data_IF_155634290788
#
_entry.id   IF_155634290788
#
_cell.length_a   1.000
_cell.length_b   1.000
_cell.length_c   1.000
_cell.angle_alpha   90.00
_cell.angle_beta   90.00
_cell.angle_gamma   90.00
#
_symmetry.space_group_name_H-M   'P 1'
#
loop_
_entity.id
_entity.type
_entity.pdbx_description
1 polymer ?
#
# COMPACT_ATOMS: atom_id res chain seq x y z
N UNK A 1 24.45 -9.57 19.23
CA UNK A 1 23.54 -10.38 18.11
C UNK A 1 23.33 -8.84 17.16
N UNK A 2 21.76 -8.83 18.09
CA UNK A 2 20.87 -7.69 17.76
C UNK A 2 21.46 -6.49 17.78
N UNK A 3 22.28 -5.85 18.35
CA UNK A 3 23.68 -4.50 18.06
C UNK A 3 23.85 -4.62 16.55
N UNK A 4 24.87 -5.54 16.44
CA UNK A 4 24.97 -5.37 14.85
C UNK A 4 24.16 -5.40 13.29
N UNK A 5 23.18 -6.17 13.96
CA UNK A 5 22.07 -6.33 13.21
C UNK A 5 21.38 -4.64 13.05
N UNK A 6 21.32 -3.95 14.08
CA UNK A 6 20.43 -2.50 14.09
C UNK A 6 21.92 -1.82 13.25
N UNK A 7 23.05 -1.78 13.43
CA UNK A 7 23.73 -1.17 13.18
C UNK A 7 24.11 -1.56 12.05
N UNK A 8 24.08 -3.28 11.35
CA UNK A 8 23.49 -3.17 9.60
C UNK A 8 22.38 -2.35 8.84
N UNK A 9 21.47 -2.51 9.45
CA UNK A 9 20.36 -2.00 9.16
C UNK A 9 20.32 -0.13 8.85
N UNK A 10 21.21 0.14 10.06
CA UNK A 10 21.30 1.85 10.02
C UNK A 10 22.50 2.16 9.42
N UNK A 11 23.19 1.69 8.52
CA UNK A 11 24.32 1.67 7.79
C UNK A 11 24.61 1.13 6.32
N UNK A 12 23.43 0.10 5.96
CA UNK A 12 23.48 -0.33 4.22
C UNK A 12 22.94 0.72 3.96
N UNK A 13 23.66 0.48 2.69
CA UNK A 13 23.39 1.38 1.10
C UNK A 13 24.21 1.11 -0.04
N UNK A 14 22.94 1.63 -1.11
CA UNK A 14 23.85 1.02 -2.66
C UNK A 14 22.91 1.74 -3.32
N UNK A 15 23.44 3.59 -3.45
CA UNK A 15 22.66 4.01 -4.36
C UNK A 15 23.11 3.59 -5.80
N UNK A 16 22.21 3.68 -6.60
CA UNK A 16 22.55 3.32 -8.19
C UNK A 16 21.51 4.22 -8.68
N UNK A 17 22.71 4.89 -9.57
CA UNK A 17 21.74 5.60 -11.21
C UNK A 17 21.10 4.70 -12.05
N UNK A 18 20.90 5.39 -12.91
CA UNK A 18 19.68 5.03 -14.26
C UNK A 18 20.52 3.54 -14.62
N UNK A 19 21.80 3.72 -15.37
CA UNK A 19 22.34 2.67 -15.60
C UNK A 19 22.55 1.37 -14.81
N UNK A 20 23.44 1.96 -13.69
CA UNK A 20 23.37 0.88 -13.12
C UNK A 20 22.13 0.23 -12.33
N UNK A 21 21.35 0.83 -11.91
CA UNK A 21 20.03 0.15 -11.66
C UNK A 21 19.53 -1.40 -12.78
N UNK A 22 19.54 -1.33 -14.17
CA UNK A 22 19.11 -1.96 -14.92
C UNK A 22 20.25 -3.20 -15.22
N UNK A 23 21.72 -2.93 -14.86
CA UNK A 23 22.83 -3.56 -14.73
C UNK A 23 22.41 -4.63 -13.22
N UNK A 24 22.12 -3.72 -12.22
CA UNK A 24 21.81 -4.56 -10.89
C UNK A 24 20.76 -5.60 -11.16
N UNK A 25 19.65 -5.05 -11.46
CA UNK A 25 18.57 -5.88 -11.68
C UNK A 25 18.04 -7.56 -12.86
N UNK A 26 19.42 -7.00 -13.04
CA UNK A 26 19.31 -8.40 -14.01
C UNK A 26 20.50 -9.38 -13.60
N UNK A 27 21.35 -9.15 -12.39
CA UNK A 27 22.05 -10.07 -11.85
C UNK A 27 21.51 -10.52 -10.43
N UNK A 28 20.98 -11.02 -10.74
CA UNK A 28 19.75 -11.98 -10.10
C UNK A 28 20.59 -12.78 -8.53
N UNK A 29 21.89 -13.25 -9.10
CA UNK A 29 22.83 -13.75 -7.87
C UNK A 29 23.13 -12.81 -6.98
N UNK A 30 23.68 -11.64 -7.83
CA UNK A 30 23.74 -10.28 -6.65
C UNK A 30 23.13 -10.17 -5.98
N UNK A 31 22.18 -9.92 -6.34
CA UNK A 31 20.46 -9.65 -5.51
C UNK A 31 20.24 -10.63 -4.27
N UNK A 32 20.41 -12.08 -4.87
CA UNK A 32 19.68 -12.90 -3.35
C UNK A 32 21.51 -12.85 -2.88
N UNK A 33 22.28 -12.63 -3.27
CA UNK A 33 23.70 -12.90 -1.82
C UNK A 33 23.90 -11.06 -0.82
N UNK A 34 22.91 -10.13 -1.85
CA UNK A 34 22.80 -9.03 -0.68
C UNK A 34 21.62 -9.68 0.00
N UNK A 35 20.30 -9.78 -0.38
CA UNK A 35 19.29 -10.14 0.29
C UNK A 35 19.50 -10.51 1.22
N UNK A 36 20.38 -12.19 1.33
CA UNK A 36 20.46 -13.15 2.49
C UNK A 36 21.11 -12.18 3.71
N UNK A 37 21.90 -11.32 3.50
CA UNK A 37 22.44 -9.93 4.45
C UNK A 37 21.64 -9.46 5.10
N UNK A 38 20.37 -9.11 4.28
CA UNK A 38 19.75 -8.22 4.71
C UNK A 38 19.20 -8.81 6.69
N UNK A 39 19.59 -8.37 7.53
CA UNK A 39 18.49 -8.41 9.17
C UNK A 39 16.79 -9.08 9.11
N UNK A 40 16.19 -9.25 9.08
CA UNK A 40 15.04 -9.48 9.40
C UNK A 40 14.35 -8.73 10.08
N UNK A 41 15.07 -8.50 11.12
CA UNK A 41 14.68 -7.66 12.46
C UNK A 41 13.33 -8.00 13.14
N UNK A 42 12.79 -9.50 12.98
CA UNK A 42 11.22 -9.73 14.23
C UNK A 42 11.65 -9.10 15.94
N UNK A 43 10.71 -9.52 15.83
CA UNK A 43 10.24 -9.50 17.08
C UNK A 43 10.06 -10.70 17.86
N UNK A 44 10.73 -11.15 19.36
CA UNK A 44 10.73 -12.40 19.41
C UNK A 44 9.18 -12.20 20.48
N UNK A 45 8.04 -12.89 20.85
CA UNK A 45 7.08 -12.90 21.37
C UNK A 45 7.23 -12.65 22.95
N UNK A 46 8.40 -13.06 23.51
CA UNK A 46 8.97 -12.34 24.76
C UNK A 46 8.97 -10.87 24.85
N UNK A 47 9.25 -10.03 23.53
CA UNK A 47 9.68 -8.69 23.59
C UNK A 47 8.23 -7.95 23.81
N UNK A 48 7.36 -8.99 23.47
CA UNK A 48 5.53 -7.74 23.57
C UNK A 48 4.96 -7.83 24.62
N UNK A 49 4.98 -7.01 25.63
CA UNK A 49 4.54 -7.30 26.32
C UNK A 49 3.05 -6.53 26.14
N UNK A 50 2.10 -7.18 26.10
CA UNK A 50 0.74 -7.08 25.64
C UNK A 50 -0.22 -7.90 25.87
N UNK A 51 -1.36 -7.70 26.77
CA UNK A 51 -1.99 -9.30 27.35
C UNK A 51 -2.56 -9.50 26.11
N UNK A 52 -3.27 -10.57 25.99
CA UNK A 52 -4.07 -11.49 24.51
C UNK A 52 -4.06 -10.76 23.70
N UNK A 53 -2.42 -10.31 22.79
CA UNK A 53 -2.22 -9.27 21.32
C UNK A 53 -1.83 -10.88 20.27
N UNK A 54 -1.59 -12.18 21.26
CA UNK A 54 -2.13 -13.90 20.40
C UNK A 54 -3.02 -13.87 19.57
N UNK A 55 -4.12 -13.21 20.19
CA UNK A 55 -5.22 -13.52 19.88
C UNK A 55 -5.74 -12.80 18.73
N UNK A 56 -5.72 -11.74 18.24
CA UNK A 56 -5.26 -10.88 17.46
C UNK A 56 -4.44 -10.93 16.21
N UNK A 57 -3.41 -11.59 16.37
CA UNK A 57 -2.29 -11.99 15.48
C UNK A 57 -2.38 -12.93 14.41
N UNK A 58 -2.49 -12.64 12.90
CA UNK A 58 -2.94 -14.06 11.63
C UNK A 58 -1.94 -14.50 12.10
N UNK A 59 -0.76 -14.70 12.61
CA UNK A 59 0.76 -15.44 12.49
C UNK A 59 1.57 -14.87 14.12
N UNK A 60 1.61 -15.98 14.32
CA UNK A 60 1.79 -15.89 15.61
C UNK A 60 4.21 -15.55 15.41
N UNK A 61 4.16 -15.73 14.51
CA UNK A 61 5.86 -15.32 14.49
C UNK A 61 6.15 -13.70 14.26
N UNK A 62 4.67 -13.19 13.19
CA UNK A 62 4.87 -12.02 12.89
C UNK A 62 4.11 -10.95 13.50
N UNK A 63 4.92 -10.14 14.26
CA UNK A 63 4.43 -9.11 15.60
C UNK A 63 5.19 -7.97 15.10
N UNK A 64 4.13 -6.58 15.56
CA UNK A 64 4.69 -5.58 15.60
C UNK A 64 5.93 -5.00 16.42
N UNK A 65 6.84 -4.57 16.00
CA UNK A 65 7.99 -3.92 16.23
C UNK A 65 7.44 -2.58 17.73
N UNK A 66 7.46 -2.77 18.88
CA UNK A 66 7.34 -2.14 20.25
C UNK A 66 7.37 -0.86 19.68
N UNK A 67 8.75 -0.37 19.07
CA UNK A 67 8.69 0.86 19.00
C UNK A 67 8.55 1.52 18.06
N UNK A 68 7.59 1.23 16.91
CA UNK A 68 6.89 1.92 16.02
C UNK A 68 5.42 1.52 15.92
N UNK A 69 4.90 0.71 16.68
CA UNK A 69 3.68 -0.05 17.10
C UNK A 69 2.44 0.94 16.87
N UNK A 70 1.45 0.83 16.05
CA UNK A 70 0.22 1.45 16.24
C UNK A 70 -0.33 1.45 17.51
N UNK A 71 -0.70 1.96 18.49
CA UNK A 71 -1.86 2.02 19.92
C UNK A 71 -2.97 2.54 19.65
N UNK A 72 -4.28 1.65 19.46
CA UNK A 72 -5.56 2.25 19.75
C UNK A 72 -5.73 3.01 20.94
N UNK A 73 -6.32 3.83 20.90
CA UNK A 73 -6.65 5.05 22.38
C UNK A 73 -8.05 4.32 22.32
N UNK A 74 -8.61 4.22 23.74
CA UNK A 74 -9.98 3.23 24.02
C UNK A 74 -10.58 5.11 24.38
N UNK A 75 -11.91 5.51 23.46
CA UNK A 75 -12.37 6.60 23.65
C UNK A 75 -13.11 6.50 24.64
N UNK A 76 -13.48 5.71 25.50
CA UNK A 76 -14.43 5.51 26.41
C UNK A 76 -13.71 5.43 27.30
N UNK A 77 -12.61 4.70 27.93
CA UNK A 77 -12.01 4.85 29.27
C UNK A 77 -10.55 5.58 29.11
N UNK A 78 -10.14 6.22 29.24
CA UNK A 78 -9.05 7.11 29.30
C UNK A 78 -8.09 6.47 30.69
N UNK A 79 -8.18 5.57 31.42
CA UNK A 79 -7.68 4.81 32.57
C UNK A 79 -7.41 3.51 32.00
N UNK A 80 -8.31 3.33 30.94
CA UNK A 80 -8.05 1.79 30.27
C UNK A 80 -7.26 1.28 29.80
N UNK A 81 -6.39 -0.30 29.48
CA UNK A 81 -5.38 -0.89 28.66
C UNK A 81 -5.39 -0.43 27.22
N UNK A 82 -4.46 0.22 26.90
CA UNK A 82 -4.13 0.74 25.05
C UNK A 82 -4.66 -0.25 24.53
N UNK A 83 -5.57 -0.62 23.54
CA UNK A 83 -6.22 -1.51 22.64
C UNK A 83 -4.72 -2.09 21.73
N UNK A 84 -4.86 -3.09 20.98
CA UNK A 84 -3.66 -3.78 20.63
C UNK A 84 -4.26 -3.48 19.18
N UNK A 85 -3.02 -3.99 17.94
CA UNK A 85 -3.24 -3.93 16.46
C UNK A 85 -2.06 -4.52 15.88
N UNK A 86 -2.00 -5.35 15.15
CA UNK A 86 -0.55 -5.90 14.86
C UNK A 86 -0.50 -4.79 13.47
N UNK A 87 -0.10 -3.81 13.38
CA UNK A 87 0.25 -2.97 12.84
C UNK A 87 1.71 -1.76 13.55
N UNK A 88 2.52 -1.16 12.16
CA UNK A 88 3.29 -0.43 13.01
C UNK A 88 3.19 0.76 11.78
N UNK A 89 3.83 2.20 12.35
CA UNK A 89 4.23 3.09 11.36
C UNK A 89 4.89 3.25 10.51
N UNK A 90 5.31 3.38 9.59
CA UNK A 90 6.38 3.58 8.44
C UNK A 90 6.98 4.40 7.79
N UNK A 91 8.15 5.37 7.90
CA UNK A 91 8.73 6.43 7.61
C UNK A 91 8.71 6.06 6.10
N UNK A 92 8.25 7.35 5.45
CA UNK A 92 8.17 7.81 3.92
C UNK A 92 9.56 7.67 3.47
N UNK A 93 9.87 8.35 2.14
CA UNK A 93 10.83 9.05 1.70
C UNK A 93 11.76 10.13 2.76
N UNK A 94 13.28 10.38 2.48
CA UNK A 94 13.72 11.14 3.75
C UNK A 94 13.30 10.87 5.07
N UNK A 95 13.24 10.28 5.49
CA UNK A 95 12.62 9.46 6.43
C UNK A 95 11.46 10.21 7.28
N UNK A 96 10.16 11.08 6.23
CA UNK A 96 9.09 11.59 6.68
C UNK A 96 8.30 10.24 7.27
N UNK A 97 8.41 10.74 8.67
CA UNK A 97 7.19 10.24 9.93
C UNK A 97 6.06 10.01 9.73
N UNK A 98 5.56 8.69 10.03
CA UNK A 98 3.92 8.42 9.74
C UNK A 98 3.48 8.74 8.52
N UNK A 99 4.97 7.87 7.10
CA UNK A 99 3.65 8.36 5.79
C UNK A 99 2.82 7.01 5.54
N UNK A 100 2.95 5.88 6.23
CA UNK A 100 2.39 4.78 5.93
C UNK A 100 2.06 4.55 7.36
N UNK A 101 1.13 3.20 6.92
CA UNK A 101 0.81 2.47 8.44
C UNK A 101 0.94 1.20 7.41
N UNK A 102 1.88 -0.46 7.89
CA UNK A 102 2.09 -1.31 7.78
C UNK A 102 0.80 -2.73 8.64
N UNK A 103 0.29 -2.89 8.26
CA UNK A 103 -0.67 -3.90 8.96
C UNK A 103 -0.94 -5.31 8.35
N UNK A 104 -1.52 -6.07 9.08
CA UNK A 104 -1.72 -7.45 8.47
C UNK A 104 -3.57 -7.67 7.87
N UNK A 105 -3.81 -8.18 7.33
CA UNK A 105 -5.17 -8.52 6.51
C UNK A 105 -6.34 -8.18 7.64
N UNK A 106 -7.33 -7.63 7.86
CA UNK A 106 -8.36 -8.02 9.25
C UNK A 106 -8.78 -9.44 8.78
N UNK A 107 -8.95 -9.58 10.87
CA UNK A 107 -9.60 -11.42 11.17
C UNK A 107 -10.94 -10.74 11.02
N UNK A 108 -11.80 -11.45 11.46
CA UNK A 108 -13.32 -11.37 11.78
C UNK A 108 -13.59 -10.73 13.12
N UNK A 109 -12.42 -10.58 13.64
CA UNK A 109 -12.66 -10.63 15.34
C UNK A 109 -11.69 -9.03 15.62
N UNK A 110 -10.98 -8.94 14.40
CA UNK A 110 -9.64 -7.25 14.02
C UNK A 110 -10.11 -6.90 13.55
N UNK A 111 -11.79 -6.74 12.74
CA UNK A 111 -12.27 -5.92 12.02
C UNK A 111 -12.72 -4.28 12.55
N UNK A 112 -12.79 -4.58 13.64
CA UNK A 112 -13.35 -3.58 14.63
C UNK A 112 -11.79 -2.80 14.89
N UNK A 113 -11.32 -3.27 15.55
CA UNK A 113 -9.50 -2.49 15.66
C UNK A 113 -9.25 -1.80 14.43
N UNK A 114 -9.37 -3.06 12.99
CA UNK A 114 -9.03 -1.89 11.86
C UNK A 114 -9.89 -0.75 11.61
N UNK A 115 -10.65 -0.68 11.70
CA UNK A 115 -11.30 0.71 11.50
C UNK A 115 -11.46 2.10 12.59
N UNK A 116 -10.83 1.49 13.82
CA UNK A 116 -10.32 2.01 15.17
C UNK A 116 -9.23 2.95 15.07
N UNK A 117 -8.60 2.26 13.73
CA UNK A 117 -6.89 2.91 13.37
C UNK A 117 -7.50 3.75 12.25
N UNK A 118 -7.99 3.14 11.69
CA UNK A 118 -8.48 4.06 10.40
C UNK A 118 -8.85 5.67 10.60
N UNK A 119 -9.96 5.38 11.65
CA UNK A 119 -10.41 6.85 12.35
C UNK A 119 -9.45 7.50 13.04
N UNK A 120 -8.60 6.76 13.94
CA UNK A 120 -7.81 7.56 14.88
C UNK A 120 -6.56 8.53 13.85
N UNK A 121 -5.94 7.64 13.37
CA UNK A 121 -5.15 8.09 12.07
C UNK A 121 -5.24 9.04 11.20
N UNK A 122 -6.96 9.33 11.14
CA UNK A 122 -7.25 9.98 10.08
C UNK A 122 -6.95 9.83 8.62
N UNK A 123 -6.39 8.23 8.34
CA UNK A 123 -6.18 7.70 6.87
C UNK A 123 -7.24 7.67 5.69
N UNK A 124 -7.20 8.78 5.35
CA UNK A 124 -8.27 8.34 3.89
C UNK A 124 -7.89 7.59 2.99
N UNK A 125 -6.67 6.83 2.45
CA UNK A 125 -5.91 6.06 1.57
C UNK A 125 -6.01 4.35 2.57
N UNK A 126 -6.39 3.52 2.12
CA UNK A 126 -6.08 1.84 2.46
C UNK A 126 -5.58 1.41 0.89
N UNK A 127 -4.35 0.71 1.05
CA UNK A 127 -4.37 0.12 -0.36
C UNK A 127 -4.23 -1.82 0.30
N UNK A 128 -4.63 -2.24 -0.31
CA UNK A 128 -5.12 -4.02 -0.24
C UNK A 128 -4.43 -4.31 -1.25
N UNK A 129 -2.94 -5.38 -0.69
CA UNK A 129 -2.19 -6.07 -1.99
C UNK A 129 -2.59 -7.71 -1.54
N UNK A 130 -3.58 -8.15 -1.55
CA UNK A 130 -4.78 -9.38 -1.44
C UNK A 130 -5.28 -10.11 -1.64
N UNK A 131 -5.76 -11.22 -2.55
CA UNK A 131 -7.05 -11.57 -2.00
C UNK A 131 -7.80 -11.91 -0.76
N UNK A 132 -9.23 -11.73 -0.88
CA UNK A 132 -9.41 -12.57 0.48
C UNK A 132 -9.75 -13.60 0.55
N UNK A 133 -9.51 -14.68 -0.30
CA UNK A 133 -9.21 -16.00 -0.20
C UNK A 133 -7.97 -16.46 -1.29
N UNK A 134 -7.23 -17.14 -0.63
CA UNK A 134 -6.34 -17.95 -2.04
C UNK A 134 -6.19 -19.60 -2.26
N UNK A 135 -5.03 -20.30 -1.04
CA UNK A 135 -5.57 -21.32 -0.95
C UNK A 135 -6.27 -21.54 0.43
N UNK A 136 -5.63 -20.58 1.91
CA UNK A 136 -6.55 -20.09 2.68
C UNK A 136 -7.04 -18.86 3.27
N UNK A 137 -7.45 -18.26 4.09
CA UNK A 137 -8.40 -17.26 4.31
C UNK A 137 -6.95 -16.50 4.19
N UNK A 138 -6.75 -15.32 3.72
CA UNK A 138 -5.65 -13.72 3.46
C UNK A 138 -5.85 -12.94 4.74
N UNK A 139 -7.47 -12.48 4.56
CA UNK A 139 -8.03 -11.27 4.90
C UNK A 139 -9.56 -11.42 4.40
N UNK A 140 -10.17 -10.57 6.29
CA UNK A 140 -11.93 -10.72 5.96
C UNK A 140 -12.12 -9.64 5.14
N UNK A 141 -13.34 -10.52 4.67
CA UNK A 141 -13.89 -8.36 3.88
C UNK A 141 -14.12 -7.50 5.10
N UNK A 142 -13.94 -6.55 4.64
CA UNK A 142 -14.30 -5.67 6.55
C UNK A 142 -14.79 -4.00 5.42
N UNK A 143 -14.51 -4.27 4.67
CA UNK A 143 -15.91 -2.82 4.03
C UNK A 143 -17.11 -3.70 2.88
N UNK A 144 -17.77 -2.71 2.71
CA UNK A 144 -19.00 -3.16 2.16
C UNK A 144 -19.03 -3.75 0.94
N UNK A 145 -19.18 -5.50 0.38
CA UNK A 145 -19.18 -5.64 -0.89
C UNK A 145 -20.19 -5.52 -1.71
N UNK A 146 -20.02 -5.73 -3.02
CA UNK A 146 -20.98 -5.33 -3.92
C UNK A 146 -22.42 -6.25 -3.87
N UNK A 147 -23.41 -6.62 -3.51
CA UNK A 147 -24.18 -8.00 -3.86
C UNK A 147 -24.10 -8.36 -5.42
N UNK A 148 -22.99 -9.41 -4.77
CA UNK A 148 -23.16 -10.24 -6.40
C UNK A 148 -25.07 -10.85 -6.15
N UNK A 149 -25.88 -10.38 -7.67
CA UNK A 149 -27.21 -11.35 -7.64
C UNK A 149 -27.07 -12.53 -7.63
N UNK A 150 -27.01 -13.53 -6.22
CA UNK A 150 -26.80 -14.56 -6.45
C UNK A 150 -27.91 -15.22 -7.56
N UNK A 151 -27.28 -16.59 -8.05
CA UNK A 151 -28.40 -17.18 -9.00
C UNK A 151 -29.70 -17.22 -7.82
N UNK A 152 -31.19 -16.88 -7.93
CA UNK A 152 -32.10 -17.46 -8.17
C UNK A 152 -31.97 -18.27 -9.17
N UNK A 153 -32.00 -19.51 -8.34
CA UNK A 153 -32.25 -20.86 -8.93
C UNK A 153 -33.73 -20.88 -9.14
N UNK A 154 -34.08 -20.29 -10.05
CA UNK A 154 -36.08 -20.14 -10.85
C UNK A 154 -36.17 -22.15 -11.03
N UNK A 155 -36.96 -22.19 -9.83
CA UNK A 155 -38.11 -22.99 -10.10
C UNK A 155 -38.95 -22.20 -10.69
N UNK A 156 -38.87 -23.01 -12.10
CA UNK A 156 -40.23 -23.15 -13.00
C UNK A 156 -41.13 -22.80 -12.78
N UNK A 157 -42.14 -21.80 -12.23
CA UNK A 157 -43.13 -21.77 -12.34
C UNK A 157 -44.03 -20.30 -13.53
N UNK A 158 -44.43 -21.34 -14.44
CA UNK A 158 -45.07 -20.42 -15.90
C UNK A 158 -45.87 -19.30 -15.69
N UNK A 159 -45.96 -18.41 -16.37
CA UNK A 159 -46.93 -17.50 -16.50
C UNK A 159 -46.91 -16.16 -15.43
N UNK A 160 -46.64 -14.49 -16.03
CA UNK A 160 -47.03 -13.95 -17.01
C UNK A 160 -46.67 -12.74 -16.90
N UNK A 161 -46.88 -12.43 -18.36
CA UNK A 161 -46.38 -10.69 -19.10
C UNK A 161 -46.79 -9.84 -18.33
N UNK A 162 -45.75 -9.46 -18.09
CA UNK A 162 -45.89 -7.97 -17.48
C UNK A 162 -44.78 -6.94 -17.43
N UNK A 163 -44.89 -5.93 -18.59
CA UNK A 163 -44.20 -5.02 -18.99
C UNK A 163 -44.32 -4.39 -17.61
N UNK A 164 -42.75 -3.94 -17.16
CA UNK A 164 -42.23 -3.22 -16.48
C UNK A 164 -41.13 -2.27 -16.62
N UNK A 165 -41.47 -0.92 -17.21
CA UNK A 165 -40.47 -0.15 -17.31
C UNK A 165 -39.50 0.27 -15.79
N UNK A 166 -38.93 -0.24 -15.39
CA UNK A 166 -37.95 -0.03 -14.59
C UNK A 166 -36.59 1.18 -14.45
N UNK A 167 -37.17 2.33 -14.73
CA UNK A 167 -36.31 3.10 -14.23
C UNK A 167 -35.12 2.53 -13.63
N UNK A 168 -34.05 2.75 -13.60
CA UNK A 168 -32.66 2.09 -12.92
C UNK A 168 -32.58 3.27 -12.57
N UNK A 169 -33.29 3.37 -10.68
CA UNK A 169 -32.61 3.69 -9.55
C UNK A 169 -31.35 3.28 -9.56
N UNK A 170 -30.39 4.07 -9.28
CA UNK A 170 -29.10 3.98 -9.07
C UNK A 170 -29.26 3.15 -7.22
N UNK A 171 -29.48 2.06 -6.66
CA UNK A 171 -29.86 2.03 -5.53
C UNK A 171 -28.75 2.74 -5.07
N UNK A 172 -29.11 3.58 -3.97
CA UNK A 172 -28.53 4.32 -2.82
C UNK A 172 -27.39 3.21 -1.81
N UNK A 173 -26.36 2.95 -2.25
CA UNK A 173 -25.91 1.47 -1.36
C UNK A 173 -26.20 2.11 0.01
N UNK A 174 -26.40 0.83 0.44
CA UNK A 174 -27.29 0.16 2.04
C UNK A 174 -25.81 0.45 2.86
N UNK A 175 -25.71 1.29 4.01
CA UNK A 175 -24.93 1.76 4.91
C UNK A 175 -25.48 0.09 5.65
N UNK A 176 -23.73 -0.61 5.88
CA UNK A 176 -23.46 -1.75 6.74
C UNK A 176 -22.63 -1.29 7.80
N UNK A 177 -22.52 -2.07 8.87
CA UNK A 177 -21.67 -1.88 9.59
C UNK A 177 -20.90 -2.58 10.31
N UNK A 178 -19.25 -1.98 10.48
CA UNK A 178 -18.88 -2.56 10.80
C UNK A 178 -17.55 -2.44 11.95
N UNK A 179 -17.72 -2.69 13.23
CA UNK A 179 -17.24 -2.43 14.46
C UNK A 179 -18.52 -1.84 14.96
N UNK A 180 -17.74 -0.04 15.82
CA UNK A 180 -19.03 0.84 15.65
C UNK A 180 -19.10 1.49 14.56
N UNK A 181 -18.36 1.46 13.77
CA UNK A 181 -18.39 2.63 12.28
C UNK A 181 -19.84 1.96 11.26
N UNK A 182 -20.31 2.95 10.54
CA UNK A 182 -21.37 2.94 9.33
C UNK A 182 -20.33 2.87 8.20
N UNK A 183 -21.08 2.24 7.12
CA UNK A 183 -19.86 2.47 6.30
C UNK A 183 -21.17 2.46 5.09
N UNK A 184 -20.94 3.18 3.89
CA UNK A 184 -21.50 3.11 2.78
C UNK A 184 -20.32 3.09 1.54
N UNK A 185 -20.85 2.66 -0.18
CA UNK A 185 -19.84 2.74 -1.31
C UNK A 185 -20.33 3.59 -1.61
N UNK A 186 -19.77 4.58 -2.36
CA UNK A 186 -19.95 6.16 -3.10
C UNK A 186 -20.10 5.37 -4.52
N UNK A 187 -18.90 4.90 -5.10
CA UNK A 187 -18.27 4.74 -5.81
C UNK A 187 -17.26 3.67 -6.06
N UNK A 188 -17.31 2.57 -6.90
CA UNK A 188 -16.70 0.96 -7.41
C UNK A 188 -16.18 1.27 -8.75
N UNK A 189 -14.83 1.28 -9.02
CA UNK A 189 -14.36 1.16 -10.85
C UNK A 189 -13.40 0.34 -10.71
N UNK A 190 -13.51 -0.97 -11.83
CA UNK A 190 -11.95 -1.65 -11.85
C UNK A 190 -11.31 -0.44 -12.66
N UNK A 191 -10.06 -0.55 -12.85
CA UNK A 191 -9.21 0.04 -13.80
C UNK A 191 -7.28 -0.55 -13.31
N UNK A 192 -6.71 -0.06 -14.55
CA UNK A 192 -5.84 -0.76 -14.61
C UNK A 192 -5.06 -2.04 -13.80
N UNK A 193 -5.93 -2.94 -13.51
CA UNK A 193 -5.67 -4.12 -13.11
C UNK A 193 -5.76 -4.03 -11.03
N UNK A 194 -6.35 -3.38 -10.87
CA UNK A 194 -7.19 -2.85 -9.57
C UNK A 194 -8.22 -2.19 -9.43
N UNK A 195 -9.31 -2.28 -7.83
CA UNK A 195 -10.70 -1.92 -7.95
C UNK A 195 -10.15 -0.46 -7.04
N UNK A 196 -10.95 0.44 -7.58
CA UNK A 196 -10.61 1.39 -6.94
C UNK A 196 -12.32 2.08 -6.28
N UNK A 197 -12.38 1.99 -4.91
CA UNK A 197 -13.88 2.11 -4.00
C UNK A 197 -13.91 2.79 -3.11
N UNK A 198 -14.40 4.28 -3.27
CA UNK A 198 -14.43 5.11 -2.59
C UNK A 198 -15.49 5.02 -1.38
N UNK A 199 -15.58 5.18 -0.25
CA UNK A 199 -15.81 4.94 1.08
C UNK A 199 -16.24 6.25 1.97
N UNK A 200 -17.52 6.02 2.01
CA UNK A 200 -17.89 7.33 3.32
C UNK A 200 -18.14 6.42 4.88
N UNK A 201 -17.04 6.25 5.48
CA UNK A 201 -17.03 5.92 6.97
C UNK A 201 -17.81 7.07 7.96
N UNK A 202 -18.80 6.65 8.89
CA UNK A 202 -19.32 7.49 9.58
C UNK A 202 -19.55 6.89 11.31
N UNK A 203 -19.01 7.47 12.29
CA UNK A 203 -18.67 7.36 13.40
C UNK A 203 -19.88 8.68 14.54
N UNK A 204 -20.75 8.43 15.08
CA UNK A 204 -21.87 9.07 15.74
C UNK A 204 -22.00 10.22 14.32
N UNK A 205 -22.09 12.14 14.77
CA UNK A 205 -22.38 12.18 13.37
C UNK A 205 -21.60 12.74 12.65
N UNK A 206 -19.98 12.75 12.57
CA UNK A 206 -18.94 12.38 11.89
C UNK A 206 -18.59 11.64 10.74
N UNK A 207 -18.58 12.28 9.65
CA UNK A 207 -18.60 11.29 8.29
C UNK A 207 -17.10 11.75 7.63
N UNK A 208 -16.13 11.14 7.35
CA UNK A 208 -15.06 11.08 6.40
C UNK A 208 -15.21 9.91 5.37
N UNK A 209 -14.56 10.64 4.31
CA UNK A 209 -14.19 9.58 2.97
C UNK A 209 -13.10 9.37 3.40
N UNK A 210 -13.12 7.81 2.37
CA UNK A 210 -11.57 6.72 2.44
C UNK A 210 -11.49 6.51 1.23
N UNK A 211 -11.11 6.54 0.89
CA UNK A 211 -10.23 5.67 -0.80
C UNK A 211 -9.57 4.36 -1.00
N UNK A 212 -10.33 3.19 -1.06
CA UNK A 212 -9.62 1.87 -0.96
C UNK A 212 -9.21 1.46 -2.19
N UNK A 213 -7.91 1.20 -2.53
CA UNK A 213 -7.76 0.25 -3.41
C UNK A 213 -7.37 -1.16 -3.40
N UNK A 214 -8.14 -1.86 -4.00
CA UNK A 214 -7.66 -3.49 -3.87
C UNK A 214 -7.37 -3.99 -5.62
N UNK A 215 -5.80 -4.00 -5.12
CA UNK A 215 -5.02 -5.30 -6.07
C UNK A 215 -4.90 -6.27 -6.27
N UNK A 216 -5.96 -7.41 -6.84
CA UNK A 216 -6.59 -8.52 -6.24
C UNK A 216 -5.13 -9.55 -6.97
N UNK A 217 -4.49 -8.87 -8.11
CA UNK A 217 -3.62 -9.87 -9.17
C UNK A 217 -2.27 -10.17 -8.49
N UNK A 218 -2.45 -9.89 -7.20
CA UNK A 218 -0.94 -10.49 -6.91
C UNK A 218 -1.34 -11.24 -5.85
N UNK A 219 -0.34 -12.78 -6.37
CA UNK A 219 -0.26 -13.59 -5.59
C UNK A 219 0.76 -13.70 -4.37
N UNK A 220 0.65 -14.59 -2.99
CA UNK A 220 0.60 -14.65 -1.44
C UNK A 220 2.31 -15.24 -1.99
N UNK A 221 3.06 -14.87 -1.55
CA UNK A 221 5.05 -15.74 -1.57
C UNK A 221 5.28 -15.38 -3.08
N UNK A 222 4.80 -14.89 -3.64
CA UNK A 222 5.12 -14.55 -5.33
C UNK A 222 5.28 -13.00 -5.61
N UNK A 223 4.85 -13.18 -6.88
CA UNK A 223 5.46 -11.35 -7.18
C UNK A 223 3.75 -11.06 -8.23
N UNK A 224 3.98 -10.25 -8.45
CA UNK A 224 2.98 -9.63 -9.77
C UNK A 224 3.03 -10.16 -11.17
N UNK A 225 2.43 -10.17 -11.52
CA UNK A 225 2.51 -10.93 -13.16
C UNK A 225 2.79 -9.73 -14.29
N UNK A 226 2.61 -8.56 -13.83
CA UNK A 226 2.24 -7.29 -14.68
C UNK A 226 3.03 -6.25 -13.65
N UNK A 227 4.14 -6.00 -13.59
CA UNK A 227 5.25 -4.80 -13.16
C UNK A 227 4.51 -3.32 -13.19
N UNK A 228 3.41 -3.27 -14.64
CA UNK A 228 2.61 -2.11 -15.46
C UNK A 228 1.72 -2.07 -14.10
N UNK A 229 0.92 -2.52 -13.58
CA UNK A 229 0.09 -2.36 -13.15
C UNK A 229 0.22 -2.27 -11.55
N UNK A 230 1.20 -2.38 -10.88
CA UNK A 230 1.89 -2.20 -9.64
C UNK A 230 2.34 -0.61 -9.73
N UNK A 231 3.38 -0.25 -11.07
CA UNK A 231 3.66 1.13 -11.07
C UNK A 231 2.08 2.15 -10.93
N UNK A 232 1.53 1.80 -11.67
CA UNK A 232 0.07 2.63 -12.12
C UNK A 232 -0.64 2.68 -11.04
N UNK A 233 -0.19 1.56 -9.84
CA UNK A 233 -0.94 1.76 -8.77
C UNK A 233 -0.51 2.62 -7.86
N UNK A 234 0.94 2.73 -7.69
CA UNK A 234 1.82 3.71 -7.20
C UNK A 234 1.76 5.17 -7.85
N UNK A 235 1.61 5.36 -8.75
CA UNK A 235 1.35 6.74 -9.06
C UNK A 235 -0.09 7.48 -8.60
N UNK A 236 -1.25 6.01 -9.14
CA UNK A 236 -2.34 7.01 -9.12
C UNK A 236 -2.95 6.92 -7.13
N UNK A 237 -2.48 6.08 -6.09
CA UNK A 237 -2.15 6.41 -5.11
C UNK A 237 -1.47 7.46 -4.48
N UNK A 238 -0.28 8.01 -5.10
CA UNK A 238 0.66 9.44 -4.77
C UNK A 238 -0.14 10.12 -5.18
N UNK A 239 -1.24 10.46 -6.46
CA UNK A 239 -1.64 11.68 -7.28
C UNK A 239 -2.60 11.84 -6.23
N UNK A 240 -3.15 10.76 -5.40
CA UNK A 240 -4.68 10.87 -4.93
C UNK A 240 -4.15 11.79 -3.75
N UNK A 241 -3.05 11.14 -2.61
CA UNK A 241 -2.94 11.51 -1.80
C UNK A 241 -2.23 13.12 -2.07
N UNK A 242 -1.34 13.13 -2.81
CA UNK A 242 -1.23 14.82 -3.42
C UNK A 242 -2.40 15.58 -3.32
N UNK A 243 -2.63 15.41 -4.02
CA UNK A 243 -4.52 16.05 -4.27
C UNK A 243 -5.39 16.49 -2.82
N UNK A 244 -4.73 15.50 -1.81
CA UNK A 244 -5.48 15.85 -0.23
C UNK A 244 -4.50 16.72 0.62
N UNK A 245 -3.59 16.85 0.16
CA UNK A 245 -2.56 17.85 1.21
C UNK A 245 -3.40 19.23 0.41
N UNK A 246 -4.23 19.73 1.19
CA UNK A 246 -4.00 21.42 1.64
C UNK A 246 -2.73 22.04 1.23
N UNK A 247 -3.48 23.12 0.65
CA UNK A 247 -1.96 24.46 0.34
C UNK A 247 -1.41 24.51 1.92
N UNK A 248 0.09 24.88 1.92
CA UNK A 248 0.07 24.73 3.30
C UNK A 248 -0.81 26.26 4.08
N UNK A 249 -1.44 26.09 5.26
CA UNK A 249 -2.14 26.84 6.05
C UNK A 249 -1.45 27.93 7.22
N UNK A 250 -1.42 28.89 6.93
CA UNK A 250 -0.96 29.95 8.13
C UNK A 250 -1.70 29.78 9.27
N UNK A 251 -1.92 28.51 9.72
CA UNK A 251 -2.36 28.30 10.91
C UNK A 251 -1.32 28.28 12.32
N UNK A 252 -1.70 28.82 13.58
CA UNK A 252 -1.01 28.70 14.35
C UNK A 252 -0.17 27.28 14.75
N UNK A 253 0.88 27.13 15.17
CA UNK A 253 2.03 25.98 15.95
C UNK A 253 1.26 24.87 16.80
N UNK A 254 -0.15 26.07 17.25
CA UNK A 254 -0.53 24.97 18.49
C UNK A 254 -1.87 24.12 18.18
N UNK A 255 -1.92 24.41 16.81
CA UNK A 255 -3.40 23.74 16.39
C UNK A 255 -2.44 22.17 15.94
N UNK A 256 -3.76 20.81 15.98
CA UNK A 256 -3.63 19.60 15.67
C UNK A 256 -2.90 19.72 14.01
N UNK A 257 -1.91 18.66 13.52
CA UNK A 257 -1.15 19.26 12.49
C UNK A 257 -1.93 18.72 11.63
N UNK A 258 -2.47 19.95 10.64
CA UNK A 258 -3.01 19.52 9.67
C UNK A 258 -1.97 18.91 8.62
N UNK A 259 -2.02 17.79 8.44
CA UNK A 259 -1.58 16.59 7.67
C UNK A 259 -2.51 15.57 7.26
N UNK A 260 -2.63 14.86 5.51
CA UNK A 260 -3.21 13.87 5.09
C UNK A 260 -2.74 12.77 6.32
N UNK A 261 -3.52 11.76 6.98
CA UNK A 261 -3.12 10.61 8.02
C UNK A 261 -2.46 9.64 6.80
N UNK A 262 -1.74 8.85 7.67
CA UNK A 262 -1.01 7.79 7.38
C UNK A 262 -1.61 7.08 5.89
N UNK A 263 -1.15 6.47 5.01
CA UNK A 263 -1.25 5.63 4.17
C UNK A 263 -1.85 4.20 4.71
N UNK A 264 -2.42 3.24 4.89
CA UNK A 264 -2.81 2.17 5.15
C UNK A 264 -2.32 1.74 4.18
N UNK A 265 -1.37 0.48 4.21
CA UNK A 265 -0.94 -0.80 3.31
C UNK A 265 -1.46 -2.31 3.89
N UNK A 266 -2.00 -2.88 3.63
CA UNK A 266 -1.83 -4.18 4.09
C UNK A 266 -1.93 -5.46 3.01
N UNK A 267 -1.19 -6.38 3.33
CA UNK A 267 -1.58 -7.56 2.61
C UNK A 267 -2.39 -8.73 3.17
N UNK A 268 -1.93 -10.08 3.01
CA UNK A 268 -2.07 -11.06 4.96
C UNK A 268 -1.05 -10.46 5.88
N UNK A 269 -0.26 -11.14 5.99
CA UNK A 269 1.03 -10.79 6.84
C UNK A 269 1.38 -9.10 7.54
N UNK A 270 1.60 -8.38 6.10
CA UNK A 270 1.21 -7.21 6.32
C UNK A 270 3.22 -6.73 5.82
N UNK A 271 3.74 -7.57 5.55
CA UNK A 271 5.26 -7.75 5.42
C UNK A 271 5.78 -7.81 3.92
N UNK A 272 5.17 -8.72 3.53
CA UNK A 272 6.06 -9.19 2.26
C UNK A 272 5.65 -8.09 0.95
N UNK A 273 4.74 -8.39 0.21
CA UNK A 273 4.00 -7.31 -0.50
C UNK A 273 3.68 -6.39 -0.07
N UNK A 274 3.24 -6.08 1.16
CA UNK A 274 2.85 -4.38 1.80
C UNK A 274 4.47 -3.79 1.64
N UNK A 275 5.78 -5.00 1.94
CA UNK A 275 6.97 -3.92 1.95
C UNK A 275 7.41 -3.87 0.18
N UNK A 276 6.82 -4.51 -0.68
CA UNK A 276 7.44 -4.17 -1.77
C UNK A 276 6.88 -2.87 -2.10
N UNK A 277 5.32 -2.59 -2.39
CA UNK A 277 4.72 -1.62 -2.43
C UNK A 277 4.81 -0.30 -2.28
N UNK A 278 5.34 0.04 -0.98
CA UNK A 278 5.63 0.85 0.64
C UNK A 278 7.27 0.81 -0.65
N UNK A 279 8.29 0.07 -0.54
CA UNK A 279 9.40 0.63 -1.08
C UNK A 279 9.53 0.88 -2.87
N UNK A 280 8.71 0.41 -3.35
CA UNK A 280 8.41 1.03 -4.81
C UNK A 280 7.74 2.20 -4.33
N UNK A 281 7.08 2.74 -4.04
CA UNK A 281 6.63 4.03 -3.80
C UNK A 281 7.55 4.94 -3.35
N UNK A 282 8.63 4.86 -2.39
CA UNK A 282 9.96 5.46 -2.13
C UNK A 282 10.66 5.61 -3.30
N UNK A 283 10.71 4.43 -3.91
CA UNK A 283 11.75 4.30 -4.81
C UNK A 283 11.76 4.90 -5.95
N UNK A 284 10.13 4.99 -6.37
CA UNK A 284 9.82 5.53 -7.54
C UNK A 284 10.24 7.49 -7.69
N UNK A 285 10.13 7.94 -6.00
CA UNK A 285 10.24 9.18 -5.85
C UNK A 285 11.74 9.48 -5.80
N UNK A 286 12.77 8.63 -5.27
CA UNK A 286 13.68 8.57 -5.19
C UNK A 286 14.41 9.05 -6.27
N UNK A 287 14.13 8.18 -7.16
CA UNK A 287 14.15 8.15 -8.97
C UNK A 287 14.03 9.51 -9.44
N UNK A 288 12.35 10.31 -9.18
CA UNK A 288 11.86 11.43 -9.88
C UNK A 288 12.92 12.37 -9.49
N UNK A 289 13.19 12.43 -7.66
CA UNK A 289 14.06 13.61 -7.41
C UNK A 289 15.27 13.74 -7.71
N UNK A 290 15.65 12.42 -7.78
CA UNK A 290 17.53 12.74 -7.87
C UNK A 290 18.40 11.67 -8.84
N UNK A 291 17.26 11.30 -9.77
CA UNK A 291 17.92 10.42 -10.38
C UNK A 291 18.98 8.80 -10.34
N UNK A 292 18.41 8.37 -8.96
CA UNK A 292 19.46 7.12 -8.28
C UNK A 292 18.06 7.17 -6.87
N UNK A 293 18.34 5.56 -6.72
CA UNK A 293 17.77 5.25 -5.86
C UNK A 293 18.63 4.18 -5.50
N UNK A 294 18.56 4.17 -3.45
CA UNK A 294 18.60 2.91 -2.68
C UNK A 294 18.34 2.66 -2.40
N UNK A 295 17.70 1.17 -3.16
CA UNK A 295 17.09 -0.23 -2.55
C UNK A 295 17.22 -0.74 -1.02
N UNK A 296 18.89 -0.95 -1.18
CA UNK A 296 19.30 -1.47 0.08
C UNK A 296 18.35 -0.90 1.42
N UNK A 297 19.04 0.52 1.00
CA UNK A 297 18.96 1.36 2.08
C UNK A 297 17.03 1.73 2.62
N UNK A 298 16.30 1.74 1.58
CA UNK A 298 15.15 1.68 1.92
C UNK A 298 14.74 0.29 2.38
N UNK A 299 15.01 -0.97 2.12
CA UNK A 299 14.62 -2.38 2.60
C UNK A 299 15.26 -2.06 4.19
N UNK A 300 15.82 -1.47 4.31
CA UNK A 300 16.83 -1.67 5.95
C UNK A 300 15.78 -0.82 6.47
N UNK A 301 15.31 0.50 6.16
CA UNK A 301 14.58 0.95 6.79
C UNK A 301 13.49 0.76 6.98
N UNK A 302 13.17 0.01 6.34
CA UNK A 302 11.58 -0.86 6.29
C UNK A 302 11.93 -2.05 7.62
N UNK A 303 12.61 -2.71 7.45
CA UNK A 303 12.88 -3.40 8.77
C UNK A 303 13.09 -2.40 10.17
N UNK A 304 13.43 -1.82 9.79
CA UNK A 304 14.00 -1.19 11.30
C UNK A 304 12.14 -0.63 11.37
N UNK A 305 11.41 -0.41 10.62
CA UNK A 305 9.98 0.23 11.47
C UNK A 305 9.26 -1.08 11.12
N UNK A 306 9.22 -2.24 10.46
CA UNK A 306 8.71 -3.59 10.78
C UNK A 306 9.53 -4.46 10.37
N UNK A 307 9.86 -5.70 11.47
CA UNK A 307 10.35 -6.98 11.07
C UNK A 307 10.16 -7.28 9.93
N UNK A 308 10.68 -8.07 9.33
CA UNK A 308 10.57 -8.68 7.71
C UNK A 308 9.85 -7.93 6.56
N UNK A 309 9.46 -7.04 6.81
CA UNK A 309 9.40 -5.63 5.47
C UNK A 309 10.09 -6.79 4.11
N UNK A 310 9.57 -6.56 3.29
CA UNK A 310 10.02 -7.94 1.77
C UNK A 310 10.48 -8.96 1.99
N UNK A 311 9.82 -10.05 2.15
CA UNK A 311 9.61 -11.36 2.83
C UNK A 311 10.57 -12.45 2.37
N UNK A 312 10.66 -12.07 1.14
CA UNK A 312 11.90 -13.67 -0.07
C UNK A 312 12.43 -12.73 -1.34
N UNK A 313 13.22 -13.26 -1.30
CA UNK A 313 14.08 -12.69 -2.24
C UNK A 313 14.16 -12.17 -3.62
N UNK A 314 12.90 -13.21 -4.30
CA UNK A 314 11.79 -13.40 -5.77
C UNK A 314 11.54 -12.18 -5.40
N UNK A 315 10.86 -11.04 -4.18
CA UNK A 315 10.48 -10.21 -3.93
C UNK A 315 11.25 -9.02 -3.92
N UNK A 316 12.62 -9.16 -3.56
CA UNK A 316 13.51 -8.24 -3.59
C UNK A 316 14.05 -7.96 -5.01
N UNK A 317 14.62 -9.34 -5.60
CA UNK A 317 14.38 -9.15 -7.11
C UNK A 317 13.48 -8.51 -8.00
N UNK A 318 12.13 -8.49 -7.64
CA UNK A 318 11.27 -7.90 -8.37
C UNK A 318 10.96 -6.50 -7.71
N UNK A 319 11.43 -6.35 -6.82
CA UNK A 319 11.11 -4.87 -6.60
C UNK A 319 12.73 -4.18 -7.57
N UNK A 320 13.71 -4.68 -7.81
CA UNK A 320 14.86 -4.12 -8.55
C UNK A 320 14.49 -4.02 -10.39
N UNK A 321 13.22 -5.11 -10.48
CA UNK A 321 13.22 -5.44 -11.74
C UNK A 321 11.98 -4.23 -11.74
N UNK A 322 10.94 -3.49 -10.78
CA UNK A 322 9.75 -2.65 -11.10
C UNK A 322 10.52 -1.31 -11.31
N UNK A 323 11.57 -1.05 -10.46
CA UNK A 323 12.45 0.74 -10.33
C UNK A 323 13.11 0.44 -11.40
N UNK A 324 13.92 -0.03 -11.95
CA UNK A 324 14.59 -0.46 -13.39
C UNK A 324 13.15 -0.03 -14.59
N UNK A 325 12.78 -0.86 -14.34
CA UNK A 325 11.11 -0.32 -15.47
C UNK A 325 11.01 1.15 -15.15
N UNK A 326 10.48 1.49 -14.31
CA UNK A 326 10.09 3.25 -13.82
C UNK A 326 11.21 3.98 -14.19
N UNK A 327 12.46 3.86 -14.17
CA UNK A 327 13.14 4.60 -14.42
C UNK A 327 13.90 4.51 -16.13
N UNK A 328 13.47 3.44 -16.58
CA UNK A 328 13.67 3.68 -18.36
C UNK A 328 12.02 4.39 -18.22
N UNK A 329 11.10 4.62 -18.47
CA UNK A 329 9.74 5.23 -18.50
C UNK A 329 10.07 6.59 -17.97
N UNK A 330 10.91 7.32 -16.77
CA UNK A 330 11.07 8.26 -16.60
C UNK A 330 11.72 9.24 -17.93
N UNK A 331 13.45 8.13 -18.10
CA UNK A 331 13.93 8.40 -18.90
C UNK A 331 13.32 8.76 -20.51
N UNK A 332 12.66 7.93 -21.13
CA UNK A 332 11.56 8.40 -22.31
C UNK A 332 11.18 9.33 -22.15
N UNK A 333 10.29 10.03 -20.80
CA UNK A 333 9.69 10.96 -20.58
C UNK A 333 10.64 12.32 -20.91
N UNK A 334 11.61 12.60 -20.12
CA UNK A 334 12.47 13.53 -20.33
C UNK A 334 12.77 13.68 -21.62
N UNK A 335 13.31 12.31 -22.00
CA UNK A 335 14.12 12.69 -24.20
C UNK A 335 12.80 13.68 -24.74
N UNK A 336 11.58 13.10 -24.44
CA UNK A 336 9.94 13.68 -24.96
C UNK A 336 10.06 14.71 -24.86
N UNK A 337 10.25 15.32 -23.61
CA UNK A 337 9.85 16.91 -23.16
C UNK A 337 11.24 18.09 -23.66
N UNK A 338 12.58 17.09 -24.04
CA UNK A 338 13.18 18.30 -24.25
C UNK A 338 13.42 18.79 -25.98
N UNK A 339 13.18 20.33 -25.83
CA UNK A 339 13.08 20.23 -27.16
C UNK A 339 14.46 20.12 -28.05
N UNK A 340 15.28 20.18 -27.85
CA UNK A 340 16.90 20.08 -28.52
C UNK A 340 16.86 19.25 -28.87
N UNK A 341 16.41 17.53 -28.82
CA UNK A 341 16.18 16.21 -29.23
C UNK A 341 14.97 16.28 -30.16
N UNK A 342 14.34 17.20 -29.97
CA UNK A 342 13.06 17.06 -31.20
C UNK A 342 13.77 18.05 -32.33
N UNK A 343 14.24 18.86 -32.37
CA UNK A 343 15.22 19.58 -33.46
C UNK A 343 16.01 19.24 -34.34
N UNK A 344 16.86 17.84 -33.66
CA UNK A 344 17.81 16.69 -33.72
C UNK A 344 17.22 15.73 -34.70
N UNK A 345 15.93 15.01 -34.51
CA UNK A 345 15.19 14.74 -35.12
C UNK A 345 14.73 15.13 -36.31
N UNK A 346 13.90 16.49 -36.17
CA UNK A 346 13.38 16.94 -37.31
C UNK A 346 14.35 17.57 -38.68
N UNK A 347 15.85 17.78 -37.77
CA UNK A 347 16.91 17.89 -38.90
C UNK A 347 17.28 16.70 -39.73
N UNK A 348 17.40 15.61 -38.69
CA UNK A 348 18.08 14.13 -39.53
C UNK A 348 17.00 13.48 -40.42
N UNK A 349 15.49 13.86 -40.24
CA UNK A 349 14.49 13.40 -41.07
C UNK A 349 14.64 14.69 -42.33
N UNK A 350 14.56 15.99 -42.00
CA UNK A 350 14.39 16.43 -43.63
C UNK A 350 16.33 16.30 -44.48
N UNK A 351 17.01 15.66 -43.66
CA UNK A 351 18.26 15.76 -44.32
C UNK A 351 18.15 14.42 -45.29
N UNK A 352 17.21 13.47 -44.96
CA UNK A 352 16.86 12.11 -45.51
C UNK A 352 15.61 12.10 -46.38
N UNK A 353 15.13 12.86 -46.56
CA UNK A 353 14.09 13.78 -47.46
C UNK A 353 14.56 14.53 -48.60
N UNK A 354 15.85 15.27 -48.54
CA UNK A 354 16.75 15.53 -49.57
C UNK A 354 17.55 14.88 -50.15
N UNK A 355 17.28 13.95 -50.08
CA UNK A 355 18.64 12.60 -50.55
C UNK A 355 17.85 11.58 -51.26
N UNK A 356 16.51 11.93 -51.57
CA UNK A 356 15.78 11.03 -52.42
C UNK A 356 15.53 11.83 -53.61
#
# INVERSE_FOLDING_TARGET
PKEVWLQLLHTSSRPLAHAQLQEAASDTTTLNAEYQKIPPNFVDAADLDVPGHMMKDRYKTILPNPESRVILKNPEEELGPSGYINANYIRGYKGAPRAYIATQGPMLHTVGDFWDMVWQERSSIIVMVTKLKENNEKCEPYWPQPRHKTEEVKEEDEDQEGEKNGRRQEEEGEMRQFGRFLMKVKNSQERDGFIITDLEIQLLSERRAVRHYWFSSWPDHHVPECIVSLLRLVEDVEMHRKSLKSPPSSEPITGPVPGSGAVIIHCSAGIGRTGCFVASSIGCQQLRETGQVDILETVCQLRLDRGGMIQTTEQYQFLYATLAQYSLQLQHQQNQNNPEDQVGLQLQNLQLQNNN
#
